data_IF_329509589931
#
_entry.id   IF_329509589931
#
_cell.length_a   1.000
_cell.length_b   1.000
_cell.length_c   1.000
_cell.angle_alpha   90.00
_cell.angle_beta   90.00
_cell.angle_gamma   90.00
#
_symmetry.space_group_name_H-M   'P 1'
#
loop_
_entity.id
_entity.type
_entity.pdbx_description
1 polymer ?
#
# COMPACT_ATOMS: atom_id res chain seq x y z
N UNK A 1 -21.49 59.50 40.83
CA UNK A 1 -22.89 60.46 41.60
C UNK A 1 -24.26 60.44 40.73
N UNK A 2 -24.96 59.86 41.37
CA UNK A 2 -26.50 59.45 41.02
C UNK A 2 -26.47 58.96 39.51
N UNK A 3 -27.23 58.11 39.82
CA UNK A 3 -28.55 57.19 39.73
C UNK A 3 -29.80 57.74 38.44
N UNK A 4 -30.38 57.09 38.44
CA UNK A 4 -31.40 56.04 38.74
C UNK A 4 -31.78 55.33 37.57
N UNK A 5 -32.44 53.70 37.80
CA UNK A 5 -34.29 53.42 37.77
C UNK A 5 -34.46 53.41 35.85
N UNK A 6 -35.29 51.91 36.11
CA UNK A 6 -36.37 51.32 36.80
C UNK A 6 -36.58 50.43 35.32
N UNK A 7 -37.22 49.32 35.68
CA UNK A 7 -38.11 48.67 35.20
C UNK A 7 -38.20 47.36 34.37
N UNK A 8 -38.56 46.49 34.09
CA UNK A 8 -39.27 45.11 34.83
C UNK A 8 -40.14 44.44 33.36
N UNK A 9 -40.20 43.21 34.41
CA UNK A 9 -41.30 42.06 33.90
C UNK A 9 -41.04 41.41 32.89
N UNK A 10 -41.32 39.69 33.09
CA UNK A 10 -40.92 38.78 31.96
C UNK A 10 -41.66 38.31 31.16
N UNK A 11 -40.66 37.55 30.79
CA UNK A 11 -41.08 36.91 29.11
C UNK A 11 -40.90 35.08 29.04
N UNK A 12 -42.56 34.89 29.13
CA UNK A 12 -42.77 33.47 28.75
C UNK A 12 -42.41 33.14 27.63
N UNK A 13 -41.29 32.06 26.88
CA UNK A 13 -40.74 31.36 26.36
C UNK A 13 -40.24 30.04 26.20
N UNK A 14 -41.05 29.51 26.75
CA UNK A 14 -39.69 27.87 27.06
C UNK A 14 -40.99 26.77 26.13
N UNK A 15 -40.69 26.78 24.75
CA UNK A 15 -41.20 26.05 23.73
C UNK A 15 -39.84 25.96 22.75
N UNK A 16 -38.43 25.59 23.55
CA UNK A 16 -37.19 25.36 22.26
C UNK A 16 -36.33 23.95 22.27
N UNK A 17 -37.10 22.91 23.35
CA UNK A 17 -36.24 21.70 23.40
C UNK A 17 -36.33 20.44 22.75
N UNK A 18 -37.41 20.45 21.72
CA UNK A 18 -37.35 19.99 20.63
C UNK A 18 -36.73 19.18 19.19
N UNK A 19 -36.52 20.19 18.67
CA UNK A 19 -35.97 20.37 17.36
C UNK A 19 -34.17 20.04 17.39
N UNK A 20 -33.30 19.95 18.25
CA UNK A 20 -31.96 19.96 18.45
C UNK A 20 -31.34 18.49 18.23
N UNK A 21 -31.98 17.96 18.89
CA UNK A 21 -32.18 16.07 18.58
C UNK A 21 -31.96 15.31 18.02
N UNK A 22 -32.68 15.78 16.80
CA UNK A 22 -32.66 15.05 15.71
C UNK A 22 -32.20 15.44 14.35
N UNK A 23 -31.38 16.71 14.52
CA UNK A 23 -30.27 17.63 13.91
C UNK A 23 -29.06 17.15 14.29
N UNK A 24 -29.06 16.71 15.40
CA UNK A 24 -27.30 16.30 16.04
C UNK A 24 -27.14 14.78 15.66
N UNK A 25 -28.15 13.96 15.72
CA UNK A 25 -28.29 12.93 15.16
C UNK A 25 -27.76 12.20 13.56
N UNK A 26 -28.61 13.29 13.30
CA UNK A 26 -27.91 13.50 11.42
C UNK A 26 -26.60 13.94 11.09
N UNK A 27 -26.19 14.50 12.05
CA UNK A 27 -24.72 15.27 11.87
C UNK A 27 -24.18 14.16 12.47
N UNK A 28 -24.09 13.14 13.04
CA UNK A 28 -23.51 11.95 13.24
C UNK A 28 -23.20 11.21 12.83
N UNK A 29 -24.08 11.22 11.38
CA UNK A 29 -23.87 9.89 10.65
C UNK A 29 -23.52 10.40 9.36
N UNK A 30 -23.14 12.25 8.83
CA UNK A 30 -22.77 12.35 7.88
C UNK A 30 -21.20 12.17 7.59
N UNK A 31 -20.22 11.37 8.28
CA UNK A 31 -19.54 11.21 7.93
C UNK A 31 -19.14 9.55 7.48
N UNK A 32 -20.35 9.17 8.08
CA UNK A 32 -20.47 7.77 7.80
C UNK A 32 -21.07 7.44 6.36
N UNK A 33 -22.17 8.71 5.60
CA UNK A 33 -22.48 8.41 4.01
C UNK A 33 -21.93 8.95 3.82
N UNK A 34 -20.57 10.02 3.88
CA UNK A 34 -19.72 10.85 3.04
C UNK A 34 -18.91 9.23 2.63
N UNK A 35 -18.00 8.61 3.91
CA UNK A 35 -17.59 7.49 3.78
C UNK A 35 -17.81 5.94 2.68
N UNK A 36 -19.52 6.04 2.67
CA UNK A 36 -20.21 4.88 2.14
C UNK A 36 -20.30 5.55 0.79
N UNK A 37 -20.61 6.61 0.04
CA UNK A 37 -20.48 7.70 -1.14
C UNK A 37 -19.20 7.81 -1.63
N UNK A 38 -18.13 8.09 -0.82
CA UNK A 38 -16.79 7.99 -1.41
C UNK A 38 -15.99 6.56 -1.80
N UNK A 39 -16.85 5.57 -1.22
CA UNK A 39 -16.08 4.00 -1.89
C UNK A 39 -17.63 3.40 -2.66
N UNK A 40 -18.50 4.22 -2.91
CA UNK A 40 -20.03 3.82 -4.04
C UNK A 40 -19.17 4.50 -5.21
N UNK A 41 -18.30 5.89 -5.18
CA UNK A 41 -18.10 6.93 -6.09
C UNK A 41 -16.56 5.58 -6.62
N UNK A 42 -15.86 5.15 -6.02
CA UNK A 42 -14.62 4.83 -6.46
C UNK A 42 -14.81 3.21 -7.43
N UNK A 43 -15.62 2.60 -6.61
CA UNK A 43 -16.20 1.96 -7.29
C UNK A 43 -17.14 2.02 -8.67
N UNK A 44 -18.24 2.90 -8.89
CA UNK A 44 -18.42 3.20 -9.92
C UNK A 44 -17.48 3.61 -10.58
N UNK A 45 -16.31 4.53 -10.71
CA UNK A 45 -15.39 4.84 -11.47
C UNK A 45 -14.72 4.02 -11.78
N UNK A 46 -14.24 2.93 -10.95
CA UNK A 46 -13.29 1.44 -11.00
C UNK A 46 -13.97 0.89 -12.49
N UNK A 47 -15.55 0.53 -12.15
CA UNK A 47 -15.71 -0.01 -12.80
C UNK A 47 -16.22 0.88 -14.66
N UNK A 48 -16.57 1.91 -14.37
CA UNK A 48 -16.82 2.86 -15.52
C UNK A 48 -15.30 2.97 -16.53
N UNK A 49 -13.88 2.88 -15.57
CA UNK A 49 -13.01 3.47 -16.34
C UNK A 49 -12.26 1.97 -16.98
N UNK A 50 -12.28 0.63 -15.92
CA UNK A 50 -12.10 -1.05 -16.09
C UNK A 50 -12.82 -1.69 -16.93
N UNK A 51 -14.35 -1.77 -16.71
CA UNK A 51 -15.51 -2.58 -16.65
C UNK A 51 -15.56 -2.96 -18.71
N UNK A 52 -15.16 -1.94 -19.57
CA UNK A 52 -15.02 -2.39 -20.76
C UNK A 52 -14.15 -3.43 -20.94
N UNK A 53 -12.70 -3.29 -20.59
CA UNK A 53 -11.97 -4.39 -20.35
C UNK A 53 -11.94 -5.98 -19.65
N UNK A 54 -12.54 -6.14 -18.62
CA UNK A 54 -12.83 -7.04 -17.75
C UNK A 54 -13.41 -7.87 -18.35
N UNK A 55 -13.32 -9.04 -19.42
CA UNK A 55 -13.88 -10.16 -20.13
C UNK A 55 -14.51 -10.74 -19.37
N UNK A 56 -15.98 -10.28 -18.64
CA UNK A 56 -16.75 -11.44 -17.62
C UNK A 56 -17.21 -12.35 -19.23
N UNK A 57 -17.21 -14.15 -19.47
CA UNK A 57 -17.68 -14.15 -20.71
C UNK A 57 -19.25 -14.45 -20.12
N UNK A 58 -20.16 -13.32 -20.86
CA UNK A 58 -20.81 -13.33 -20.56
C UNK A 58 -22.22 -13.60 -21.75
N UNK A 59 -21.45 -14.49 -22.91
CA UNK A 59 -22.28 -15.34 -24.19
C UNK A 59 -21.28 -16.06 -24.46
N UNK A 60 -22.37 -17.16 -24.88
CA UNK A 60 -21.66 -18.43 -25.44
C UNK A 60 -21.52 -18.01 -26.92
N UNK A 61 -20.36 -18.46 -27.22
CA UNK A 61 -19.47 -17.88 -28.48
C UNK A 61 -20.61 -18.90 -29.58
N UNK A 62 -21.52 -17.96 -30.38
CA UNK A 62 -22.13 -18.39 -31.75
C UNK A 62 -21.23 -18.08 -32.54
N UNK A 63 -20.29 -18.88 -33.28
CA UNK A 63 -19.69 -18.45 -34.53
C UNK A 63 -20.31 -18.80 -36.01
N UNK A 64 -20.68 -17.58 -36.54
CA UNK A 64 -20.55 -17.93 -37.69
C UNK A 64 -20.40 -16.95 -38.45
N UNK A 65 -19.28 -15.84 -39.22
CA UNK A 65 -18.73 -15.61 -40.51
C UNK A 65 -19.49 -14.84 -41.04
N UNK A 66 -18.86 -14.08 -42.77
CA UNK A 66 -18.01 -13.92 -43.39
C UNK A 66 -18.15 -12.26 -43.64
N UNK A 67 -17.59 -11.50 -44.20
CA UNK A 67 -16.74 -10.73 -45.34
C UNK A 67 -15.89 -9.24 -45.40
N UNK A 68 -14.87 -9.41 -45.63
CA UNK A 68 -14.65 -7.97 -46.80
C UNK A 68 -13.80 -7.17 -46.02
N UNK A 69 -13.37 -6.93 -44.76
CA UNK A 69 -12.66 -5.45 -45.07
C UNK A 69 -10.71 -6.42 -44.31
N UNK A 70 -10.63 -5.20 -45.28
CA UNK A 70 -8.72 -4.83 -45.13
C UNK A 70 -8.56 -4.02 -43.98
N UNK A 71 -8.85 -3.93 -42.94
CA UNK A 71 -8.59 -3.61 -41.27
C UNK A 71 -8.23 -4.90 -40.54
N UNK A 72 -8.07 -5.70 -40.84
CA UNK A 72 -8.18 -6.76 -39.74
C UNK A 72 -6.42 -7.62 -39.55
N UNK A 73 -5.72 -6.71 -40.44
CA UNK A 73 -4.84 -7.31 -40.44
C UNK A 73 -3.21 -6.64 -39.66
N UNK A 74 -3.40 -4.92 -39.90
CA UNK A 74 -1.80 -4.54 -39.44
C UNK A 74 -2.14 -4.91 -37.46
N UNK A 75 -3.86 -4.63 -36.87
CA UNK A 75 -3.60 -4.92 -35.24
C UNK A 75 -3.19 -6.27 -35.55
N UNK A 76 -3.22 -7.42 -36.26
CA UNK A 76 -2.61 -8.65 -35.68
C UNK A 76 -1.16 -8.81 -36.14
N UNK A 77 -0.79 -8.22 -36.82
CA UNK A 77 0.68 -8.14 -36.92
C UNK A 77 1.37 -7.09 -35.82
N UNK A 78 0.84 -6.19 -35.75
CA UNK A 78 1.45 -5.48 -34.34
C UNK A 78 1.24 -6.09 -33.28
N UNK A 79 0.15 -6.26 -32.75
CA UNK A 79 -0.07 -7.62 -31.75
C UNK A 79 0.47 -8.46 -31.56
N UNK A 80 1.27 -9.53 -32.82
CA UNK A 80 1.65 -10.77 -33.03
C UNK A 80 3.31 -10.45 -32.95
N UNK A 81 4.00 -9.16 -33.41
CA UNK A 81 5.36 -8.66 -33.60
C UNK A 81 5.93 -8.32 -32.16
N UNK A 82 5.43 -7.57 -31.31
CA UNK A 82 5.10 -7.07 -29.90
C UNK A 82 4.84 -8.19 -29.25
N UNK A 83 3.94 -9.12 -29.25
CA UNK A 83 3.72 -9.71 -28.42
C UNK A 83 5.11 -11.47 -28.44
N UNK A 84 5.30 -11.58 -29.88
CA UNK A 84 6.38 -12.65 -29.93
C UNK A 84 7.99 -11.99 -29.75
N UNK A 85 7.84 -10.49 -28.93
CA UNK A 85 9.11 -10.32 -29.10
C UNK A 85 8.97 -9.92 -27.43
N UNK A 86 7.96 -9.33 -26.66
CA UNK A 86 7.79 -9.37 -25.23
C UNK A 86 8.02 -11.56 -24.93
N UNK A 87 7.58 -12.29 -25.22
CA UNK A 87 7.22 -13.56 -25.20
C UNK A 87 8.87 -14.35 -24.89
N UNK A 88 9.74 -13.69 -26.23
CA UNK A 88 10.51 -14.21 -26.73
C UNK A 88 12.20 -13.27 -25.16
N UNK A 89 11.77 -12.13 -25.20
CA UNK A 89 11.90 -11.64 -24.15
C UNK A 89 12.06 -12.05 -22.65
N UNK A 90 11.05 -12.50 -22.51
CA UNK A 90 10.55 -13.24 -21.02
C UNK A 90 11.61 -15.08 -20.87
N UNK A 91 10.99 -14.94 -22.45
CA UNK A 91 11.67 -16.96 -22.29
C UNK A 91 13.11 -16.71 -22.28
N UNK A 92 13.66 -15.32 -22.97
CA UNK A 92 15.06 -15.44 -22.52
C UNK A 92 15.54 -14.89 -21.34
N UNK A 93 14.85 -14.55 -20.36
CA UNK A 93 14.74 -13.80 -19.16
C UNK A 93 14.92 -15.17 -17.92
N UNK A 94 13.96 -15.90 -18.27
CA UNK A 94 13.51 -16.69 -17.34
C UNK A 94 15.04 -18.05 -17.50
N UNK A 95 14.42 -18.21 -19.03
CA UNK A 95 16.00 -19.85 -19.03
C UNK A 95 17.86 -19.27 -18.94
N UNK A 96 17.70 -17.64 -19.05
CA UNK A 96 19.37 -17.66 -18.58
C UNK A 96 19.11 -16.87 -17.20
N UNK A 97 18.52 -16.38 -16.87
CA UNK A 97 18.25 -16.05 -15.58
C UNK A 97 18.01 -16.80 -14.32
N UNK A 98 17.12 -17.81 -14.74
CA UNK A 98 16.97 -18.79 -13.96
C UNK A 98 17.73 -18.90 -12.44
N UNK A 99 18.81 -19.48 -12.73
CA UNK A 99 19.78 -19.31 -11.48
C UNK A 99 19.57 -18.04 -10.55
N UNK A 100 19.19 -16.89 -11.02
CA UNK A 100 19.12 -15.93 -10.48
C UNK A 100 17.75 -15.95 -9.39
N UNK A 101 17.15 -16.04 -10.38
CA UNK A 101 15.54 -15.55 -9.49
C UNK A 101 15.63 -16.94 -8.91
N UNK A 102 16.07 -18.12 -8.90
CA UNK A 102 16.25 -19.50 -7.91
C UNK A 102 16.63 -18.77 -6.34
N UNK A 103 17.94 -18.65 -6.81
CA UNK A 103 18.84 -17.70 -5.73
C UNK A 103 18.43 -17.05 -5.01
N UNK A 104 17.30 -15.69 -5.64
CA UNK A 104 17.09 -14.67 -5.16
C UNK A 104 15.32 -15.54 -4.11
N UNK A 105 14.51 -15.93 -4.94
CA UNK A 105 13.85 -17.00 -4.23
C UNK A 105 14.05 -17.54 -3.10
N UNK A 106 15.20 -18.48 -3.00
CA UNK A 106 15.73 -19.09 -1.95
C UNK A 106 16.09 -18.09 -0.86
N UNK A 107 16.70 -17.35 -1.19
CA UNK A 107 17.42 -16.29 -0.30
C UNK A 107 16.46 -15.69 0.76
N UNK A 108 15.00 -15.28 -0.77
CA UNK A 108 14.46 -14.70 0.12
C UNK A 108 12.99 -15.67 1.30
N UNK A 109 13.30 -16.89 0.62
CA UNK A 109 12.44 -17.86 1.77
C UNK A 109 13.58 -18.20 2.48
N UNK A 110 14.55 -18.74 2.81
CA UNK A 110 15.13 -19.01 3.45
C UNK A 110 15.40 -17.47 4.69
N UNK A 111 15.18 -16.13 4.63
CA UNK A 111 15.17 -15.05 5.67
C UNK A 111 13.52 -15.31 6.09
N UNK A 112 12.81 -15.26 4.98
CA UNK A 112 11.39 -15.47 6.07
C UNK A 112 10.88 -16.41 6.44
N UNK A 113 11.69 -17.77 6.40
CA UNK A 113 11.44 -18.82 7.08
C UNK A 113 11.54 -18.29 8.53
N UNK A 114 13.22 -18.08 8.57
CA UNK A 114 13.87 -18.00 9.86
C UNK A 114 13.39 -16.73 10.36
N UNK A 115 12.90 -15.64 9.86
CA UNK A 115 11.83 -14.69 10.88
C UNK A 115 10.72 -15.30 11.08
N UNK A 116 9.83 -16.08 10.63
CA UNK A 116 8.66 -16.46 11.08
C UNK A 116 9.15 -17.83 12.18
N UNK A 117 10.20 -18.29 11.90
CA UNK A 117 10.48 -19.17 13.17
C UNK A 117 10.90 -18.68 14.65
N UNK A 118 11.57 -17.51 14.02
CA UNK A 118 11.98 -16.58 15.17
C UNK A 118 11.29 -15.91 15.99
N UNK A 119 10.09 -15.38 15.16
CA UNK A 119 8.85 -14.77 16.11
C UNK A 119 7.46 -15.59 16.52
N UNK A 120 7.48 -16.64 15.48
CA UNK A 120 7.04 -18.02 16.12
C UNK A 120 7.38 -18.78 17.11
N UNK A 121 8.78 -18.76 17.62
CA UNK A 121 9.66 -19.22 18.70
C UNK A 121 8.68 -18.39 19.84
N UNK A 122 8.30 -17.19 20.32
CA UNK A 122 7.98 -16.66 21.51
C UNK A 122 6.45 -16.87 21.52
N UNK A 123 6.20 -18.11 22.79
CA UNK A 123 4.50 -17.62 22.77
C UNK A 123 3.67 -16.27 22.58
N UNK A 124 2.98 -16.50 22.06
CA UNK A 124 2.04 -15.73 21.79
C UNK A 124 1.48 -14.46 23.12
N UNK A 125 1.60 -14.64 23.98
CA UNK A 125 0.84 -14.34 25.32
C UNK A 125 2.29 -13.08 26.24
N UNK A 126 3.33 -13.76 25.51
CA UNK A 126 4.61 -12.92 26.28
C UNK A 126 4.97 -12.11 24.91
N UNK A 127 4.32 -11.96 23.64
CA UNK A 127 4.70 -10.93 22.93
C UNK A 127 3.41 -9.90 22.92
N UNK A 128 2.13 -10.17 23.54
CA UNK A 128 1.38 -9.28 23.49
C UNK A 128 1.81 -8.92 25.27
N UNK A 129 1.82 -9.32 26.03
CA UNK A 129 2.41 -8.30 27.28
C UNK A 129 3.56 -7.55 27.31
N UNK A 130 4.80 -8.43 26.09
CA UNK A 130 5.96 -6.93 25.83
C UNK A 130 5.20 -5.86 24.86
N UNK A 131 4.43 -6.19 23.76
CA UNK A 131 4.03 -4.68 22.62
C UNK A 131 3.08 -4.22 23.97
N UNK A 132 2.46 -4.62 25.14
CA UNK A 132 1.27 -3.66 25.79
C UNK A 132 2.03 -2.98 26.92
N UNK A 133 3.05 -3.66 27.32
CA UNK A 133 4.57 -2.75 28.02
C UNK A 133 5.17 -1.68 27.23
N UNK A 134 5.80 -1.94 26.19
CA UNK A 134 6.13 -0.76 25.54
C UNK A 134 4.84 0.24 25.21
N UNK A 135 4.08 0.13 24.83
CA UNK A 135 2.40 0.78 24.72
C UNK A 135 2.35 1.99 25.31
N UNK A 136 2.92 1.25 26.65
CA UNK A 136 2.72 1.93 28.41
C UNK A 136 3.67 2.75 28.03
N UNK A 137 5.21 2.70 28.03
CA UNK A 137 6.23 3.51 28.07
C UNK A 137 6.15 4.48 26.94
N UNK A 138 5.83 4.51 25.76
CA UNK A 138 5.51 4.99 24.93
C UNK A 138 4.10 6.50 25.13
N UNK A 139 3.44 5.94 25.47
CA UNK A 139 1.93 6.55 25.65
C UNK A 139 1.27 6.65 26.83
N UNK A 140 -0.42 6.52 27.00
CA UNK A 140 -0.59 6.40 28.53
C UNK A 140 -1.26 4.89 28.41
N UNK A 141 -2.11 4.88 30.00
CA UNK A 141 -2.55 3.96 29.93
C UNK A 141 -3.63 2.83 29.03
N UNK A 142 -4.42 3.88 28.19
CA UNK A 142 -5.50 3.86 27.25
C UNK A 142 -4.79 3.26 26.30
N UNK A 143 -3.67 3.37 26.12
CA UNK A 143 -2.91 2.85 24.59
C UNK A 143 -2.66 1.20 25.02
N UNK A 144 -1.87 1.16 26.02
CA UNK A 144 -1.38 -0.21 26.89
C UNK A 144 -3.06 -0.78 26.48
N UNK A 145 -3.92 -0.38 27.11
CA UNK A 145 -5.68 -1.29 26.92
C UNK A 145 -6.05 -1.61 25.83
N UNK A 146 -5.77 -0.56 24.65
CA UNK A 146 -5.80 -1.39 23.47
C UNK A 146 -5.23 -1.70 22.87
N UNK A 147 -3.83 -1.85 22.87
CA UNK A 147 -2.93 -2.83 22.31
C UNK A 147 -3.21 -4.08 22.81
N UNK A 148 -3.25 -4.34 24.01
CA UNK A 148 -3.76 -5.82 24.76
C UNK A 148 -4.97 -5.99 24.16
N UNK A 149 -5.96 -5.28 24.41
CA UNK A 149 -7.12 -6.13 23.83
C UNK A 149 -7.27 -6.36 22.56
N UNK A 150 -6.57 -5.44 21.34
CA UNK A 150 -6.25 -5.91 20.09
C UNK A 150 -5.91 -7.08 19.40
N UNK A 151 -4.66 -6.75 20.09
CA UNK A 151 -3.63 -8.44 20.14
C UNK A 151 -4.27 -9.71 21.10
N UNK A 152 -4.86 -9.34 21.87
CA UNK A 152 -5.90 -10.71 22.65
C UNK A 152 -7.12 -11.10 21.34
N UNK A 153 -7.28 -10.43 20.77
CA UNK A 153 -8.90 -10.63 19.88
C UNK A 153 -7.83 -11.01 18.68
N UNK A 154 -6.75 -10.62 18.07
CA UNK A 154 -6.27 -11.90 17.22
C UNK A 154 -5.92 -13.09 17.70
N UNK A 155 -5.72 -13.32 19.10
CA UNK A 155 -4.95 -14.55 19.67
C UNK A 155 -6.13 -15.10 19.94
N UNK A 156 -7.45 -14.51 20.39
CA UNK A 156 -8.75 -15.44 20.40
C UNK A 156 -9.62 -16.30 19.16
N UNK A 157 -9.52 -15.52 18.09
CA UNK A 157 -9.71 -15.73 17.09
C UNK A 157 -8.91 -16.83 16.06
N UNK A 158 -7.98 -17.01 16.51
CA UNK A 158 -7.15 -18.23 15.65
C UNK A 158 -6.24 -17.95 14.65
N UNK A 159 -6.04 -16.39 14.67
CA UNK A 159 -5.75 -15.67 13.74
C UNK A 159 -3.86 -15.54 14.06
N UNK A 160 -3.70 -15.76 14.94
CA UNK A 160 -1.75 -15.63 15.34
C UNK A 160 -0.88 -15.76 14.85
N UNK A 161 -0.59 -16.90 14.25
CA UNK A 161 -0.03 -17.55 13.24
C UNK A 161 0.06 -16.65 11.64
N UNK A 162 -1.11 -16.76 11.15
CA UNK A 162 -1.36 -16.11 9.99
C UNK A 162 -0.70 -14.33 10.26
N UNK A 163 -1.05 -13.72 11.42
CA UNK A 163 -0.78 -12.27 11.89
C UNK A 163 1.19 -12.46 11.83
N UNK A 164 1.62 -13.47 12.14
CA UNK A 164 2.96 -13.55 12.28
C UNK A 164 3.79 -13.54 11.10
N UNK A 165 2.75 -14.73 10.23
CA UNK A 165 3.70 -14.53 8.81
C UNK A 165 3.09 -13.21 8.00
N UNK A 166 2.23 -12.53 8.40
CA UNK A 166 2.11 -11.20 7.69
C UNK A 166 3.00 -10.38 8.00
N UNK A 167 3.04 -10.37 9.46
CA UNK A 167 4.36 -9.62 9.61
C UNK A 167 5.62 -9.84 9.25
N UNK A 168 6.40 -11.11 9.38
CA UNK A 168 7.45 -11.39 8.56
C UNK A 168 8.16 -11.04 6.83
N UNK A 169 6.77 -11.45 6.14
CA UNK A 169 6.51 -11.25 5.06
C UNK A 169 6.85 -9.15 4.96
N UNK A 170 5.98 -8.50 5.52
CA UNK A 170 6.50 -7.32 5.75
C UNK A 170 7.70 -6.73 6.30
N UNK A 171 8.52 -7.48 7.18
CA UNK A 171 9.89 -7.26 7.64
C UNK A 171 10.80 -7.70 6.45
N UNK A 172 10.50 -8.86 5.91
CA UNK A 172 11.30 -8.86 4.91
C UNK A 172 11.43 -8.18 3.62
N UNK A 173 10.27 -7.65 3.11
CA UNK A 173 10.07 -6.75 2.03
C UNK A 173 10.35 -5.09 2.22
N UNK A 174 10.27 -4.88 3.69
CA UNK A 174 10.91 -3.66 4.24
C UNK A 174 12.43 -3.81 3.98
N UNK A 175 12.95 -4.47 4.09
CA UNK A 175 14.29 -5.03 4.54
C UNK A 175 15.07 -4.75 3.15
N UNK A 176 14.44 -5.49 2.21
CA UNK A 176 14.80 -5.55 0.86
C UNK A 176 14.34 -3.60 0.09
N UNK A 177 13.58 -3.38 0.64
CA UNK A 177 12.99 -2.01 0.04
C UNK A 177 14.13 -0.85 0.35
N UNK A 178 14.09 -1.17 2.11
CA UNK A 178 15.48 -0.10 2.28
C UNK A 178 16.87 -0.41 1.46
N UNK A 179 17.15 -1.58 1.41
CA UNK A 179 18.63 -2.44 1.16
C UNK A 179 18.86 -1.32 -0.44
N UNK A 180 17.79 -1.73 -1.57
CA UNK A 180 17.82 -1.17 -2.34
C UNK A 180 17.16 0.62 -2.67
N UNK A 181 16.53 1.11 -1.60
CA UNK A 181 15.69 2.48 -1.44
C UNK A 181 16.57 3.50 -1.09
N UNK A 182 17.50 3.05 -0.12
CA UNK A 182 18.55 3.80 0.60
C UNK A 182 19.74 4.37 -0.53
N UNK A 183 20.50 3.25 -0.96
CA UNK A 183 21.58 3.57 -1.92
C UNK A 183 20.94 4.63 -3.39
N UNK A 184 19.74 3.88 -4.01
CA UNK A 184 19.40 4.51 -4.72
C UNK A 184 19.07 6.40 -4.26
N UNK A 185 18.57 5.89 -3.05
CA UNK A 185 17.76 7.30 -2.68
C UNK A 185 19.17 8.26 -2.43
N UNK A 186 20.20 8.01 -1.84
CA UNK A 186 21.47 8.56 -2.05
C UNK A 186 22.35 8.90 -3.32
N UNK A 187 22.18 8.24 -4.04
CA UNK A 187 22.75 8.62 -5.27
C UNK A 187 22.21 9.59 -5.99
N UNK A 188 20.31 9.26 -6.00
CA UNK A 188 19.68 10.76 -6.50
C UNK A 188 20.02 11.83 -5.54
N UNK A 189 20.27 12.23 -4.68
CA UNK A 189 20.31 13.12 -3.25
C UNK A 189 22.16 13.97 -3.94
N UNK A 190 22.98 13.05 -4.07
CA UNK A 190 24.23 13.16 -4.85
C UNK A 190 24.31 13.72 -6.38
N UNK A 191 23.58 13.07 -7.29
CA UNK A 191 23.39 13.13 -8.97
C UNK A 191 21.90 14.00 -9.32
N UNK A 192 21.55 15.41 -9.54
CA UNK A 192 20.38 16.03 -10.18
C UNK A 192 20.24 15.15 -11.37
N UNK A 193 20.93 14.39 -12.47
CA UNK A 193 20.72 13.45 -13.58
C UNK A 193 20.15 12.57 -12.90
N UNK A 194 21.04 11.40 -12.03
CA UNK A 194 20.37 10.23 -11.44
C UNK A 194 18.98 10.65 -11.05
N UNK A 195 18.46 11.60 -10.35
CA UNK A 195 17.62 11.95 -9.60
C UNK A 195 16.72 11.93 -10.69
N UNK A 196 16.95 13.02 -11.63
CA UNK A 196 16.01 13.08 -13.13
C UNK A 196 15.70 11.96 -14.04
N UNK A 197 16.83 11.04 -13.87
CA UNK A 197 16.28 9.73 -14.46
C UNK A 197 15.58 8.55 -13.78
N UNK A 198 15.56 8.58 -12.56
CA UNK A 198 14.93 7.83 -11.43
C UNK A 198 13.19 8.41 -11.76
N UNK A 199 13.07 10.06 -11.54
CA UNK A 199 11.80 10.37 -11.67
C UNK A 199 10.63 9.79 -12.29
N UNK A 200 10.43 9.11 -13.64
CA UNK A 200 9.69 8.57 -14.30
C UNK A 200 9.80 7.16 -13.93
N UNK A 201 10.39 6.14 -13.51
CA UNK A 201 10.58 4.89 -13.17
C UNK A 201 9.75 4.83 -12.13
N UNK A 202 9.85 5.87 -10.77
CA UNK A 202 9.60 6.12 -9.80
C UNK A 202 7.76 6.12 -10.02
N UNK A 203 7.79 7.27 -10.61
CA UNK A 203 5.99 7.73 -11.42
C UNK A 203 5.32 6.49 -11.52
N UNK A 204 6.36 5.66 -12.62
CA UNK A 204 5.40 4.88 -13.13
C UNK A 204 5.31 3.32 -11.84
N UNK A 205 5.84 2.90 -10.98
CA UNK A 205 5.99 2.30 -10.15
C UNK A 205 4.92 2.61 -9.43
N UNK A 206 4.03 3.62 -9.06
CA UNK A 206 3.42 4.00 -8.27
C UNK A 206 2.11 4.53 -8.23
N UNK A 207 1.72 4.42 -10.10
CA UNK A 207 0.45 4.64 -10.40
C UNK A 207 -0.05 3.35 -11.32
N UNK A 208 0.71 2.04 -11.49
CA UNK A 208 0.17 0.76 -11.24
C UNK A 208 -0.70 0.17 -10.08
N UNK A 209 -1.57 -0.14 -10.79
CA UNK A 209 -2.51 -1.31 -10.20
C UNK A 209 -1.59 -2.32 -9.33
N UNK A 210 -1.81 -2.59 -7.86
CA UNK A 210 -0.97 -3.93 -7.29
C UNK A 210 -1.07 -5.26 -8.32
N UNK A 211 -2.02 -5.15 -9.09
CA UNK A 211 -2.01 -6.59 -9.33
C UNK A 211 -1.04 -6.75 -10.83
N UNK A 212 -0.79 -5.84 -11.32
CA UNK A 212 0.42 -5.71 -12.89
C UNK A 212 1.43 -6.05 -12.10
N UNK A 213 2.19 -5.63 -11.00
CA UNK A 213 3.18 -6.18 -10.83
C UNK A 213 3.05 -7.43 -10.10
N UNK A 214 2.15 -8.18 -9.63
CA UNK A 214 1.91 -9.85 -9.26
C UNK A 214 1.63 -10.29 -10.38
N UNK A 215 1.61 -10.23 -11.41
CA UNK A 215 1.70 -11.08 -12.80
C UNK A 215 3.13 -11.01 -13.30
N UNK A 216 4.41 -10.19 -13.16
CA UNK A 216 5.85 -10.63 -13.40
C UNK A 216 6.19 -11.34 -12.12
N UNK A 217 5.95 -11.26 -10.97
CA UNK A 217 6.22 -11.80 -9.67
C UNK A 217 6.24 -12.89 -9.49
N UNK A 218 4.60 -13.66 -9.93
CA UNK A 218 4.72 -14.92 -10.00
C UNK A 218 5.63 -15.62 -11.21
N UNK A 219 6.03 -15.12 -12.66
CA UNK A 219 6.03 -15.34 -13.83
C UNK A 219 7.84 -15.92 -13.05
N UNK A 220 8.50 -14.87 -12.25
CA UNK A 220 9.87 -14.80 -11.91
C UNK A 220 10.30 -16.32 -10.64
N UNK A 221 8.91 -16.00 -9.58
CA UNK A 221 9.35 -16.09 -8.40
C UNK A 221 8.43 -17.63 -7.82
N UNK A 222 7.08 -17.78 -9.14
CA UNK A 222 6.30 -19.04 -8.77
C UNK A 222 5.23 -18.56 -8.17
N UNK A 223 4.42 -18.89 -7.87
CA UNK A 223 3.03 -18.91 -6.79
C UNK A 223 3.31 -18.88 -5.34
N UNK A 224 3.50 -17.79 -4.40
CA UNK A 224 3.92 -17.95 -3.03
C UNK A 224 4.09 -16.54 -2.50
N UNK A 225 4.77 -17.06 -1.24
CA UNK A 225 5.02 -15.36 -0.34
C UNK A 225 6.18 -14.89 -1.15
N UNK A 226 7.03 -15.26 -2.10
CA UNK A 226 7.98 -14.68 -2.88
C UNK A 226 7.13 -13.57 -3.82
N UNK A 227 6.46 -14.04 -4.48
CA UNK A 227 5.93 -13.30 -5.18
C UNK A 227 4.94 -11.92 -4.35
N UNK A 228 4.75 -12.29 -3.60
CA UNK A 228 3.83 -11.10 -2.80
C UNK A 228 4.99 -10.13 -2.35
N UNK A 229 6.31 -10.89 -1.62
CA UNK A 229 7.02 -9.81 -1.32
C UNK A 229 8.02 -8.66 -2.58
N UNK A 230 7.86 -9.50 -3.73
CA UNK A 230 8.23 -8.63 -4.79
C UNK A 230 7.48 -7.66 -4.55
N UNK A 231 6.32 -7.98 -5.33
CA UNK A 231 5.06 -7.03 -5.45
C UNK A 231 4.94 -5.64 -4.47
N UNK A 232 5.35 -6.27 -3.32
CA UNK A 232 5.26 -5.27 -1.93
C UNK A 232 6.48 -4.46 -2.19
N UNK A 233 7.59 -4.74 -2.49
CA UNK A 233 8.96 -4.47 -2.64
C UNK A 233 8.92 -3.01 -3.63
N UNK A 234 8.76 -3.46 -5.07
CA UNK A 234 7.76 -2.61 -6.03
C UNK A 234 7.25 -1.33 -5.58
N UNK A 235 6.27 -1.28 -4.80
CA UNK A 235 4.90 -0.49 -4.24
C UNK A 235 5.92 0.28 -2.96
N UNK A 236 6.69 -0.38 -2.42
CA UNK A 236 7.79 0.69 -0.98
C UNK A 236 9.00 1.14 -1.27
N UNK A 237 9.61 0.74 -2.76
CA UNK A 237 11.09 1.29 -2.89
C UNK A 237 11.01 2.45 -3.19
N UNK A 238 9.59 3.42 -4.25
CA UNK A 238 9.47 4.57 -4.48
C UNK A 238 9.60 5.44 -3.26
N UNK A 239 8.84 5.66 -2.52
CA UNK A 239 8.46 6.38 -1.39
C UNK A 239 10.28 6.38 -0.49
N UNK A 240 10.59 5.45 -0.36
CA UNK A 240 12.05 5.22 0.56
C UNK A 240 12.73 6.17 -0.47
N UNK A 241 13.19 5.63 -1.62
CA UNK A 241 13.96 6.77 -2.51
C UNK A 241 13.72 7.88 -2.78
N UNK A 242 12.85 8.09 -2.69
CA UNK A 242 11.70 9.97 -2.46
C UNK A 242 12.31 10.51 -1.44
N UNK A 243 11.81 9.93 -0.37
CA UNK A 243 12.02 10.79 1.20
C UNK A 243 13.55 10.63 1.89
N UNK A 244 14.56 9.63 1.35
CA UNK A 244 16.04 9.38 1.21
C UNK A 244 16.91 10.51 0.56
N UNK A 245 16.17 10.97 -0.88
CA UNK A 245 16.62 11.80 -1.49
C UNK A 245 16.61 13.47 -1.25
N UNK A 246 15.15 13.56 -1.00
CA UNK A 246 15.00 14.93 0.24
C UNK A 246 15.35 14.66 0.99
N UNK A 247 15.40 13.87 1.92
CA UNK A 247 16.03 14.09 3.49
C UNK A 247 17.47 14.56 3.22
N UNK A 248 17.95 14.38 2.57
CA UNK A 248 19.90 14.40 2.23
C UNK A 248 19.70 16.37 1.84
N UNK A 249 18.69 16.53 0.78
CA UNK A 249 18.76 17.92 0.11
C UNK A 249 18.50 18.46 1.18
N UNK A 250 17.41 18.76 2.19
CA UNK A 250 16.83 19.28 3.38
C UNK A 250 17.96 19.63 4.35
N UNK A 251 19.12 18.98 4.30
CA UNK A 251 20.18 19.01 5.14
C UNK A 251 20.61 20.90 5.17
N UNK A 252 21.24 21.76 6.26
CA UNK A 252 21.46 22.94 6.15
C UNK A 252 22.77 22.58 5.75
N UNK A 253 23.39 24.08 4.47
CA UNK A 253 24.60 23.71 4.07
C UNK A 253 25.77 24.32 5.38
N UNK A 254 25.13 24.89 6.34
CA UNK A 254 26.31 25.10 7.59
C UNK A 254 26.50 24.10 8.47
N UNK A 255 25.74 23.25 8.79
CA UNK A 255 25.84 21.74 8.85
C UNK A 255 26.95 20.89 8.46
N UNK A 256 26.83 21.18 7.02
CA UNK A 256 28.14 20.42 5.97
C UNK A 256 28.88 20.94 6.38
N UNK A 257 29.20 22.37 5.79
CA UNK A 257 30.24 23.14 6.27
C UNK A 257 31.31 22.55 7.24
N UNK A 258 30.13 22.72 8.23
CA UNK A 258 31.09 23.01 10.08
C UNK A 258 31.48 20.69 9.43
N UNK A 259 30.84 20.22 9.06
CA UNK A 259 31.38 18.68 8.85
C UNK A 259 32.62 18.14 8.08
N UNK A 260 32.73 19.27 7.49
CA UNK A 260 34.10 19.80 6.64
C UNK A 260 35.29 20.21 6.89
N UNK A 261 35.29 20.91 8.34
CA UNK A 261 35.97 21.69 9.16
C UNK A 261 36.74 21.10 9.57
#
# INVERSE_FOLDING_TARGET
MAATDIEGAPRSGDRTLAGGGLLRAMQSRLPLLAGVGAVLAVLVVTLLVWGPGMGFPTTLSESETPAGERTVTLERTIRGETGDAIDGSVDWLTTRGDWLFDGLSDAVGFALVNIEDALKWVPWPAIVVGLALLAFAVGRWTLMGFTALALLYIGFMDLWENAIDTIALIVVAVAISLAIGLPLGVLGARSTIADNVMRPILDAMQTMPSFVYLLPGILFFGLGKPAGIFATVIYAVPPVIRLTNLGIRQVDPEVVEAALA
#
